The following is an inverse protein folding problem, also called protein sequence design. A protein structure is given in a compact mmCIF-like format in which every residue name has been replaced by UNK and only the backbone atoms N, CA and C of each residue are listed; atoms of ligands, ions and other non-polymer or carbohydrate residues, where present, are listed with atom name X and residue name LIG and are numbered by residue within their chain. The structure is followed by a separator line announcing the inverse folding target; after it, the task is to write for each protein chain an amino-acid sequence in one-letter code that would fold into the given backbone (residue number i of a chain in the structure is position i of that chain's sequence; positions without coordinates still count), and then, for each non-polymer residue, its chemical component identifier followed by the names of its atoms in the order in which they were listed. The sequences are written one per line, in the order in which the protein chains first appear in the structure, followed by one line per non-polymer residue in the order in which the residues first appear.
data_IF_603827049707
#
_entry.id   IF_603827049707
#
_cell.length_a   1.000
_cell.length_b   1.000
_cell.length_c   1.000
_cell.angle_alpha   90.00
_cell.angle_beta   90.00
_cell.angle_gamma   90.00
#
_symmetry.space_group_name_H-M   'P 1'
#
loop_
_entity.id
_entity.type
_entity.pdbx_description
1 polymer ?
#
# COMPACT_ATOMS: atom_id res chain seq x y z
N UNK A 1 13.09 -9.92 -4.38
CA UNK A 1 12.23 -9.62 -3.27
C UNK A 1 10.34 -8.93 -3.97
N UNK A 2 9.95 -9.57 -3.51
CA UNK A 2 8.39 -9.25 -3.57
C UNK A 2 7.72 -7.58 -2.94
N UNK A 3 6.92 -6.79 -3.72
CA UNK A 3 6.17 -6.22 -3.00
C UNK A 3 5.95 -6.05 -1.37
N UNK A 4 5.38 -7.27 -0.69
CA UNK A 4 4.86 -7.42 -0.05
C UNK A 4 5.76 -7.60 1.28
N UNK A 5 7.31 -8.45 0.85
CA UNK A 5 8.54 -8.14 1.75
C UNK A 5 9.09 -6.77 1.82
N UNK A 6 9.27 -5.86 0.73
CA UNK A 6 9.81 -4.95 0.67
C UNK A 6 8.65 -3.64 1.65
N UNK A 7 7.34 -4.31 1.53
CA UNK A 7 6.39 -2.77 2.16
C UNK A 7 6.87 -3.28 3.86
N UNK A 8 7.09 -4.78 4.35
CA UNK A 8 7.24 -5.53 5.90
C UNK A 8 8.71 -4.67 6.47
N UNK A 9 9.66 -4.74 5.21
CA UNK A 9 11.13 -4.05 5.65
C UNK A 9 11.39 -2.18 5.76
N UNK A 10 10.35 -1.71 4.87
CA UNK A 10 10.48 -0.67 4.88
C UNK A 10 9.46 0.16 5.89
N UNK A 11 8.89 -0.28 6.95
CA UNK A 11 7.46 -0.30 8.13
C UNK A 11 8.43 1.01 9.06
N UNK A 12 9.59 0.74 9.45
CA UNK A 12 10.76 1.76 10.52
C UNK A 12 11.39 3.09 9.71
N UNK A 13 10.62 3.16 8.24
CA UNK A 13 10.84 4.43 7.83
C UNK A 13 9.63 5.33 7.22
N UNK A 14 8.56 4.63 7.63
CA UNK A 14 6.86 5.23 7.03
C UNK A 14 6.53 6.12 8.21
N UNK A 15 5.78 7.20 7.83
CA UNK A 15 5.22 7.99 8.77
C UNK A 15 4.15 7.17 9.68
N UNK A 16 3.93 7.83 10.79
CA UNK A 16 2.55 7.54 11.38
C UNK A 16 1.00 6.79 10.75
N UNK A 17 0.77 8.21 9.52
CA UNK A 17 -0.38 7.73 8.75
C UNK A 17 0.06 6.36 7.69
N UNK A 18 0.93 6.75 7.03
CA UNK A 18 1.55 5.71 6.24
C UNK A 18 1.93 4.10 6.76
N UNK A 19 2.34 3.51 7.66
CA UNK A 19 2.70 2.92 8.75
C UNK A 19 0.58 2.22 8.96
N UNK A 20 -0.36 3.29 8.89
CA UNK A 20 -1.23 2.43 8.29
C UNK A 20 -1.76 1.72 7.04
N UNK A 21 -1.48 2.33 6.45
CA UNK A 21 -1.65 2.03 4.83
C UNK A 21 -0.89 0.35 4.57
N UNK A 22 0.20 0.68 5.25
CA UNK A 22 1.56 -0.35 4.55
C UNK A 22 0.50 -1.66 6.00
N UNK A 23 0.33 -1.48 7.40
CA UNK A 23 -0.42 -2.44 7.48
C UNK A 23 -1.72 -2.88 7.31
N UNK A 24 -2.77 -2.22 6.45
CA UNK A 24 -3.76 -2.86 6.13
C UNK A 24 -3.08 -3.72 5.21
N UNK A 25 -2.50 -3.41 3.86
CA UNK A 25 -1.55 -3.78 2.66
C UNK A 25 -0.88 -4.76 2.92
N UNK A 26 -0.64 -5.21 4.48
CA UNK A 26 0.49 -6.59 4.88
C UNK A 26 -0.68 -7.02 5.41
N UNK A 27 -1.93 -6.90 5.75
CA UNK A 27 -2.93 -7.81 6.40
C UNK A 27 -4.45 -8.09 5.68
N UNK A 28 -4.65 -7.98 4.56
CA UNK A 28 -5.37 -8.23 3.26
C UNK A 28 -5.23 -7.71 2.04
N UNK A 29 -3.68 -7.96 1.50
CA UNK A 29 -3.67 -7.25 -0.16
C UNK A 29 -4.38 -7.73 -1.39
N UNK A 30 -5.74 -8.46 -0.88
CA UNK A 30 -6.25 -8.82 -1.71
C UNK A 30 -7.39 -7.53 -2.42
N UNK A 31 -7.82 -7.41 -0.56
CA UNK A 31 -8.88 -6.03 -0.59
C UNK A 31 -8.56 -4.40 -1.35
N UNK A 32 -6.93 -4.81 -1.48
CA UNK A 32 -6.27 -3.45 -1.92
C UNK A 32 -6.41 -3.82 -3.65
N UNK A 33 -6.50 -4.87 -3.70
CA UNK A 33 -6.32 -5.16 -5.41
C UNK A 33 -8.18 -4.82 -6.03
N UNK A 34 -9.03 -4.80 -5.21
CA UNK A 34 -10.18 -4.26 -5.59
C UNK A 34 -10.93 -3.38 -4.82
N UNK A 35 -9.95 -2.70 -4.77
CA UNK A 35 -10.48 -1.16 -3.89
C UNK A 35 -10.36 0.13 -4.67
N UNK A 36 -10.82 1.13 -4.87
CA UNK A 36 -10.64 2.21 -5.46
C UNK A 36 -9.33 2.98 -3.93
N UNK A 37 -8.83 4.49 -4.60
CA UNK A 37 -8.17 4.82 -3.94
C UNK A 37 -8.66 5.25 -2.76
N UNK A 38 -10.25 5.98 -3.21
CA UNK A 38 -10.76 6.58 -2.12
C UNK A 38 -11.26 5.96 -0.98
N UNK A 39 -12.16 4.38 -1.55
CA UNK A 39 -12.47 3.24 -0.37
C UNK A 39 -11.08 2.85 0.53
N UNK A 40 -10.06 2.66 -0.46
CA UNK A 40 -9.21 2.63 0.52
C UNK A 40 -8.62 3.44 1.56
N UNK A 41 -8.54 4.50 1.24
CA UNK A 41 -8.26 5.64 2.19
C UNK A 41 -9.28 5.88 3.34
N UNK A 42 -10.20 5.46 2.99
CA UNK A 42 -11.73 5.43 4.09
C UNK A 42 -11.71 4.19 4.88
N UNK A 43 -11.27 3.24 4.28
CA UNK A 43 -11.13 1.92 5.06
C UNK A 43 -9.44 2.09 6.25
N UNK A 44 -8.80 2.61 5.76
CA UNK A 44 -7.34 2.96 6.55
C UNK A 44 -7.95 3.76 7.72
N UNK A 45 -8.47 4.96 7.17
CA UNK A 45 -8.65 6.24 8.12
C UNK A 45 -7.66 7.34 7.93
N UNK A 46 -7.73 7.28 6.51
CA UNK A 46 -6.32 8.01 6.38
C UNK A 46 -7.25 8.94 4.89
N UNK A 47 -6.14 10.26 4.47
CA UNK A 47 -6.77 11.07 3.07
C UNK A 47 -5.91 10.29 2.16
N UNK A 48 -6.51 10.43 0.92
CA UNK A 48 -5.87 10.05 -0.47
C UNK A 48 -4.55 10.43 -0.38
N UNK A 49 -4.18 11.49 -0.13
CA UNK A 49 -2.97 11.90 -0.22
C UNK A 49 -2.20 11.39 0.33
N UNK A 50 -2.50 11.00 1.38
CA UNK A 50 -1.53 9.67 2.07
C UNK A 50 -1.68 8.52 1.89
N UNK A 51 -2.26 8.26 0.50
CA UNK A 51 -2.14 7.16 0.01
C UNK A 51 -0.83 6.89 -0.87
N UNK A 52 -1.31 8.38 -1.24
CA UNK A 52 0.06 8.84 -2.65
C UNK A 52 1.21 9.12 -2.17
N UNK A 53 1.36 9.47 -0.70
CA UNK A 53 2.55 9.57 -0.17
C UNK A 53 3.58 8.27 -0.10
N UNK A 54 2.40 7.20 0.60
CA UNK A 54 2.78 5.72 0.85
C UNK A 54 3.07 5.28 -0.24
N UNK A 55 2.70 5.45 -1.84
CA UNK A 55 3.20 5.04 -2.54
C UNK A 55 4.46 5.22 -3.08
N UNK A 56 4.55 6.63 -2.71
CA UNK A 56 6.15 6.90 -3.24
C UNK A 56 7.39 6.04 -1.98
N UNK A 57 6.28 6.36 -0.84
CA UNK A 57 7.67 5.96 -0.18
C UNK A 57 8.41 4.50 0.10
N UNK A 58 7.45 3.65 -0.56
CA UNK A 58 7.42 2.06 -0.79
C UNK A 58 8.23 2.19 -2.67
N UNK A 59 8.43 3.19 -3.32
CA UNK A 59 8.63 3.07 -5.00
C UNK A 59 8.28 2.72 -5.72
N UNK A 60 6.86 3.03 -5.41
CA UNK A 60 5.57 3.29 -6.62
C UNK A 60 5.60 4.43 -6.91
N UNK A 61 4.78 4.34 -8.43
CA UNK A 61 4.54 5.83 -9.37
C UNK A 61 3.30 6.35 -8.74
N UNK A 62 2.39 5.46 -8.25
CA UNK A 62 1.10 5.73 -7.58
C UNK A 62 0.42 4.40 -7.44
N UNK A 63 -0.95 4.83 -7.22
CA UNK A 63 -2.08 3.58 -6.62
C UNK A 63 -1.97 2.76 -7.83
N UNK A 64 -2.24 2.90 -9.22
CA UNK A 64 -2.20 1.78 -10.03
C UNK A 64 -1.17 0.78 -10.20
N UNK A 65 0.28 1.36 -9.65
CA UNK A 65 1.34 0.95 -9.79
C UNK A 65 1.39 0.04 -8.43
N UNK A 66 0.96 0.57 -7.52
CA UNK A 66 0.85 -0.36 -6.22
C UNK A 66 0.14 -1.82 -6.27
N UNK A 67 -1.06 -1.14 -7.13
CA UNK A 67 -2.06 -2.38 -7.17
C UNK A 67 -1.31 -3.64 -8.45
N UNK A 68 -0.34 -3.05 -9.23
CA UNK A 68 0.35 -3.92 -10.62
C UNK A 68 1.42 -4.86 -9.43
N UNK A 69 2.21 -4.23 -8.72
CA UNK A 69 3.72 -5.02 -8.11
C UNK A 69 2.62 -5.43 -7.09
N UNK A 70 1.49 -5.69 -6.96
CA UNK A 70 0.90 -5.87 -5.26
C UNK A 70 0.63 -7.40 -6.29
N UNK A 71 -0.17 -7.24 -7.38
CA UNK A 71 -1.19 -9.05 -8.42
C UNK A 71 0.40 -9.55 -8.51
N UNK A 72 1.39 -8.79 -9.08
CA UNK A 72 2.72 -9.75 -9.16
C UNK A 72 2.91 -10.41 -7.91
N UNK A 73 2.97 -9.67 -7.17
CA UNK A 73 3.69 -10.54 -5.58
C UNK A 73 2.93 -11.51 -5.01
N UNK A 74 1.10 -11.72 -5.51
CA UNK A 74 0.64 -12.77 -5.34
C UNK A 74 0.13 -13.52 -5.62
N UNK A 75 0.76 -13.63 -7.00
CA UNK A 75 0.99 -14.44 -8.32
C UNK A 75 2.26 -15.66 -8.13
N UNK A 76 3.35 -14.84 -7.48
CA UNK A 76 4.37 -15.41 -7.52
C UNK A 76 4.69 -16.25 -5.97
#
# INVERSE_FOLDING_TARGET
MNLLQHIAQSRQQLRKSELKVADHVLNDPASVMHSSMAELAHGVGVSEPTIVRFCRAIGCSGFQDLKLKLAQSLAA
#
